data_IF_846829475632
#
_entry.id   IF_846829475632
#
_cell.length_a   1.000
_cell.length_b   1.000
_cell.length_c   1.000
_cell.angle_alpha   90.00
_cell.angle_beta   90.00
_cell.angle_gamma   90.00
#
_symmetry.space_group_name_H-M   'P 1'
#
loop_
_entity.id
_entity.type
_entity.pdbx_description
1 polymer ?
#
# COMPACT_ATOMS: atom_id res chain seq x y z
N UNK A 1 -10.42 9.17 -11.73
CA UNK A 1 -8.83 8.99 -12.17
C UNK A 1 -9.51 8.32 -13.53
N UNK A 2 -10.31 8.72 -14.18
CA UNK A 2 -10.41 8.35 -15.72
C UNK A 2 -10.17 9.00 -16.72
N UNK A 3 -9.22 9.80 -16.43
CA UNK A 3 -9.20 11.05 -17.33
C UNK A 3 -8.08 10.97 -18.44
N UNK A 4 -7.34 10.02 -18.11
CA UNK A 4 -5.63 9.78 -18.98
C UNK A 4 -5.98 8.53 -19.55
N UNK A 5 -6.50 7.33 -19.05
CA UNK A 5 -6.51 6.01 -19.63
C UNK A 5 -6.71 5.96 -21.34
N UNK A 6 -6.50 6.62 -21.74
CA UNK A 6 -6.54 6.57 -23.40
C UNK A 6 -4.80 7.04 -23.58
N UNK A 7 -4.03 7.35 -23.02
CA UNK A 7 -2.79 8.25 -23.06
C UNK A 7 -1.78 7.00 -22.61
N UNK A 8 -2.14 6.95 -21.03
CA UNK A 8 -1.15 6.22 -20.54
C UNK A 8 -1.45 5.55 -19.46
N UNK A 9 -0.93 3.81 -18.70
CA UNK A 9 -1.33 3.04 -17.88
C UNK A 9 -0.83 3.16 -16.65
N UNK A 10 -1.20 3.19 -15.70
CA UNK A 10 -0.70 3.47 -14.35
C UNK A 10 -1.04 2.35 -13.51
N UNK A 11 0.23 2.46 -12.85
CA UNK A 11 0.79 0.87 -11.84
C UNK A 11 0.82 1.53 -10.42
N UNK A 12 0.50 0.94 -9.35
CA UNK A 12 0.82 1.12 -8.33
C UNK A 12 1.68 0.38 -7.16
N UNK A 13 2.83 0.76 -6.93
CA UNK A 13 3.52 -0.73 -6.30
C UNK A 13 3.40 -0.36 -4.60
N UNK A 14 3.32 -0.96 -3.67
CA UNK A 14 3.31 -1.08 -2.34
C UNK A 14 4.08 -1.35 -1.95
N UNK A 15 4.79 -0.25 -1.09
CA UNK A 15 6.34 -0.35 -0.64
C UNK A 15 6.64 -0.45 0.93
N UNK A 16 7.37 -0.45 2.02
CA UNK A 16 7.58 0.14 2.93
C UNK A 16 6.97 0.80 3.71
N UNK A 17 6.42 0.84 4.92
CA UNK A 17 5.78 1.72 5.82
C UNK A 17 6.85 2.90 6.24
N UNK A 18 6.76 4.64 5.84
CA UNK A 18 7.66 5.10 6.41
C UNK A 18 7.37 5.11 7.82
N UNK A 19 6.00 5.43 7.78
CA UNK A 19 5.39 6.00 9.27
C UNK A 19 4.90 4.48 9.96
N UNK A 20 4.95 3.21 10.54
CA UNK A 20 5.02 2.39 11.08
C UNK A 20 4.66 2.39 12.32
N UNK A 21 3.56 2.18 12.57
CA UNK A 21 3.01 1.88 14.37
C UNK A 21 3.91 1.63 15.47
N UNK A 22 4.90 0.53 15.07
CA UNK A 22 5.98 -0.05 15.93
C UNK A 22 7.46 0.95 15.85
N UNK A 23 7.44 1.28 15.07
CA UNK A 23 8.70 2.25 14.26
C UNK A 23 8.25 4.02 14.74
N UNK A 24 8.13 4.12 13.70
CA UNK A 24 7.82 5.69 13.90
C UNK A 24 6.92 6.61 13.24
N UNK A 25 5.66 6.49 14.50
CA UNK A 25 4.05 6.74 14.08
C UNK A 25 4.03 8.03 14.24
N UNK A 26 3.20 8.60 12.52
CA UNK A 26 2.49 9.94 12.28
C UNK A 26 1.28 9.56 12.06
N UNK A 27 0.16 10.27 12.71
CA UNK A 27 -1.01 10.26 12.70
C UNK A 27 -1.74 9.36 13.01
N UNK A 28 -3.17 8.83 12.65
CA UNK A 28 -4.28 7.90 13.48
C UNK A 28 -4.94 7.49 12.74
N UNK A 29 -4.78 7.69 11.61
CA UNK A 29 -6.20 7.12 10.36
C UNK A 29 -6.19 5.78 9.80
N UNK A 30 -4.95 5.12 9.33
CA UNK A 30 -4.56 4.08 9.08
C UNK A 30 -3.09 3.56 9.18
N UNK A 31 -3.19 2.99 10.47
CA UNK A 31 -1.68 2.21 11.51
C UNK A 31 -1.88 1.45 10.90
N UNK A 32 -0.61 0.79 10.56
CA UNK A 32 -0.12 -0.69 10.16
C UNK A 32 1.38 -0.65 10.95
N UNK A 33 1.72 -2.00 11.46
CA UNK A 33 3.19 -2.45 11.79
C UNK A 33 3.89 -2.66 10.75
N UNK A 34 5.27 -2.58 10.80
CA UNK A 34 5.85 -2.73 9.84
C UNK A 34 5.66 -4.51 9.36
N UNK A 35 5.66 -4.17 8.21
CA UNK A 35 5.45 -5.97 7.62
C UNK A 35 6.95 -6.76 7.65
N UNK A 36 6.38 -8.11 8.43
CA UNK A 36 7.69 -8.61 7.98
C UNK A 36 7.89 -9.79 7.15
N UNK A 37 7.11 -10.04 6.15
CA UNK A 37 7.27 -11.06 5.15
C UNK A 37 5.82 -10.38 3.97
N UNK A 38 6.02 -10.77 2.96
CA UNK A 38 5.15 -10.89 1.84
C UNK A 38 3.69 -10.93 1.89
N UNK A 39 3.56 -12.27 2.80
CA UNK A 39 1.85 -11.84 3.49
C UNK A 39 1.04 -10.58 4.38
N UNK A 40 2.31 -10.37 5.27
CA UNK A 40 1.48 -8.86 6.41
C UNK A 40 1.84 -7.81 4.79
N UNK A 41 2.53 -8.10 3.67
CA UNK A 41 2.13 -6.30 3.14
C UNK A 41 0.86 -6.79 2.19
N UNK A 42 0.93 -7.89 1.66
CA UNK A 42 -0.35 -8.30 1.01
C UNK A 42 -1.47 -7.93 1.91
N UNK A 43 -1.62 -8.37 3.27
CA UNK A 43 -3.00 -8.46 3.92
C UNK A 43 -3.12 -6.15 4.29
N UNK A 44 -2.21 -5.84 4.45
CA UNK A 44 -1.92 -4.26 4.16
C UNK A 44 -2.65 -3.70 3.15
N UNK A 45 -1.99 -3.95 2.04
CA UNK A 45 -2.18 -3.64 0.52
C UNK A 45 -4.07 -4.09 0.19
N UNK A 46 -4.31 -5.10 0.62
CA UNK A 46 -5.72 -5.21 0.72
C UNK A 46 -6.57 -4.51 1.85
N UNK A 47 -6.18 -3.99 2.53
CA UNK A 47 -6.91 -3.16 3.67
C UNK A 47 -7.23 -1.50 2.96
N UNK A 48 -6.16 -1.96 2.68
CA UNK A 48 -5.61 -0.22 1.76
C UNK A 48 -7.00 -0.19 0.85
N UNK A 49 -7.00 -1.27 -0.04
CA UNK A 49 -7.51 -0.79 -1.35
C UNK A 49 -9.33 -0.74 -0.36
N UNK A 50 -9.67 -1.84 0.24
CA UNK A 50 -11.01 -1.52 1.02
C UNK A 50 -11.43 -0.39 1.24
N UNK A 51 -10.39 0.23 2.25
CA UNK A 51 -10.39 1.50 2.88
C UNK A 51 -10.74 2.72 2.45
N UNK A 52 -10.22 2.70 0.95
CA UNK A 52 -9.94 3.77 0.01
C UNK A 52 -10.39 3.69 -1.26
N UNK A 53 -11.34 2.54 -1.30
CA UNK A 53 -11.86 2.14 -2.84
C UNK A 53 -10.74 2.64 -3.84
N UNK A 54 -9.23 2.29 -3.80
CA UNK A 54 -8.53 2.50 -4.02
C UNK A 54 -8.64 1.61 -5.65
N UNK A 55 -8.69 2.25 -6.72
CA UNK A 55 -9.19 1.55 -8.29
C UNK A 55 -7.95 1.36 -9.36
N UNK A 56 -6.53 1.79 -9.02
CA UNK A 56 -5.31 1.38 -9.84
C UNK A 56 -5.10 0.33 -9.77
N UNK A 57 -4.72 -0.63 -10.61
CA UNK A 57 -4.12 -1.35 -10.30
C UNK A 57 -2.64 -1.40 -9.61
N UNK A 58 -2.55 -2.62 -8.04
CA UNK A 58 -1.91 -2.19 -6.80
C UNK A 58 -1.06 -3.68 -7.13
N UNK A 59 0.11 -3.67 -7.08
CA UNK A 59 1.15 -4.68 -6.63
C UNK A 59 2.11 -4.08 -5.57
N UNK A 60 2.51 -5.73 -4.83
CA UNK A 60 3.70 -5.53 -3.76
C UNK A 60 4.91 -5.16 -4.14
N UNK A 61 5.70 -4.35 -3.28
CA UNK A 61 7.46 -4.84 -3.34
C UNK A 61 7.09 -6.00 -2.14
N UNK A 62 8.49 -6.68 -2.72
CA UNK A 62 8.91 -7.99 -1.74
C UNK A 62 9.59 -7.25 -1.08
N UNK A 63 8.80 -7.83 0.39
CA UNK A 63 9.96 -8.17 1.84
C UNK A 63 11.48 -8.03 1.12
N UNK A 64 11.81 -7.67 1.18
CA UNK A 64 13.39 -8.15 1.27
C UNK A 64 14.02 -8.68 3.04
N UNK A 65 14.47 -9.95 2.65
CA UNK A 65 14.80 -10.75 3.74
C UNK A 65 16.23 -10.02 4.39
#
# INVERSE_FOLDING_TARGET
MNSYHDRVDMITVYIEEAHAVDEWPIGSRICYVQPKCDADRIHIANDFIKATEYRIPLLIDPVSK
#
